data_IF_404155942593
#
_entry.id   IF_404155942593
#
_cell.length_a   1.000
_cell.length_b   1.000
_cell.length_c   1.000
_cell.angle_alpha   90.00
_cell.angle_beta   90.00
_cell.angle_gamma   90.00
#
_symmetry.space_group_name_H-M   'P 1'
#
loop_
_entity.id
_entity.type
_entity.pdbx_description
1 polymer ?
#
# COMPACT_ATOMS: atom_id res chain seq x y z
N UNK A 1 -14.83 -6.15 4.29
CA UNK A 1 -13.51 -6.54 3.20
C UNK A 1 -13.06 -7.52 3.82
N UNK A 2 -13.23 -8.24 4.73
CA UNK A 2 -12.30 -8.94 5.58
C UNK A 2 -12.28 -10.32 5.22
N UNK A 3 -13.01 -10.79 4.14
CA UNK A 3 -12.86 -12.08 3.51
C UNK A 3 -12.40 -12.23 2.42
N UNK A 4 -11.73 -11.01 1.47
CA UNK A 4 -11.55 -11.08 0.46
C UNK A 4 -9.77 -11.92 0.14
N UNK A 5 -10.22 -12.83 -0.87
CA UNK A 5 -8.97 -13.29 -0.87
C UNK A 5 -8.06 -12.65 -2.18
N UNK A 6 -7.09 -12.13 -2.23
CA UNK A 6 -6.04 -11.38 -2.71
C UNK A 6 -5.07 -12.02 -2.86
N UNK A 7 -4.09 -11.84 -3.84
CA UNK A 7 -3.03 -12.22 -3.50
C UNK A 7 -1.86 -11.95 -3.12
N UNK A 8 -2.18 -10.89 -1.90
CA UNK A 8 -1.26 -10.24 -1.25
C UNK A 8 -1.58 -11.15 0.06
N UNK A 9 -2.63 -11.67 0.48
CA UNK A 9 -3.28 -12.42 1.18
C UNK A 9 -2.75 -13.29 1.69
N UNK A 10 -2.75 -14.23 -0.11
CA UNK A 10 -1.92 -15.92 -0.38
C UNK A 10 -0.64 -15.60 0.38
N UNK A 11 -0.17 -14.65 -0.06
CA UNK A 11 1.53 -14.56 -0.36
C UNK A 11 2.34 -14.49 1.32
N UNK A 12 1.16 -13.62 2.17
CA UNK A 12 1.11 -13.43 3.51
C UNK A 12 1.31 -14.77 4.03
N UNK A 13 0.18 -15.70 3.94
CA UNK A 13 -0.25 -16.72 4.16
C UNK A 13 0.90 -17.93 4.00
N UNK A 14 1.53 -17.89 2.49
CA UNK A 14 3.09 -18.15 2.03
C UNK A 14 4.20 -17.90 3.25
N UNK A 15 4.22 -16.73 3.35
CA UNK A 15 5.20 -16.53 4.28
C UNK A 15 5.32 -16.90 5.59
N UNK A 16 4.13 -16.41 6.24
CA UNK A 16 4.24 -17.02 7.29
C UNK A 16 3.99 -18.86 7.55
N UNK A 17 3.67 -19.33 6.89
CA UNK A 17 3.70 -20.64 6.78
C UNK A 17 5.32 -21.20 6.82
N UNK A 18 5.96 -20.63 5.47
CA UNK A 18 7.47 -20.89 5.50
C UNK A 18 8.59 -20.91 6.73
N UNK A 19 7.75 -19.00 7.53
CA UNK A 19 8.52 -18.64 8.61
C UNK A 19 8.73 -19.83 10.03
N UNK A 20 6.67 -20.44 10.32
CA UNK A 20 7.19 -21.61 10.96
C UNK A 20 7.37 -22.65 10.79
N UNK A 21 7.45 -22.77 9.26
CA UNK A 21 8.11 -23.97 9.20
C UNK A 21 10.21 -24.14 9.50
N UNK A 22 10.28 -23.03 9.44
CA UNK A 22 11.88 -22.89 9.26
C UNK A 22 12.35 -22.50 10.76
N UNK A 23 11.44 -22.36 12.05
CA UNK A 23 11.28 -21.96 13.27
C UNK A 23 11.15 -23.46 13.90
N UNK A 24 10.51 -24.33 13.65
CA UNK A 24 10.37 -25.93 13.88
C UNK A 24 11.62 -26.51 13.45
N UNK A 25 12.10 -26.38 12.33
CA UNK A 25 12.74 -27.41 11.74
C UNK A 25 14.45 -27.31 12.14
N UNK A 26 14.74 -25.76 12.97
CA UNK A 26 15.62 -25.27 13.23
C UNK A 26 16.49 -25.62 12.00
N UNK A 27 18.16 -25.67 12.70
CA UNK A 27 19.27 -25.92 11.65
C UNK A 27 19.97 -23.95 10.94
N UNK A 28 20.40 -24.43 10.03
CA UNK A 28 20.93 -23.06 9.34
C UNK A 28 19.95 -22.00 8.71
N UNK A 29 19.60 -21.56 9.96
CA UNK A 29 18.58 -20.18 9.61
C UNK A 29 19.29 -19.26 8.25
N UNK A 30 20.93 -18.69 8.47
CA UNK A 30 20.98 -17.61 7.75
C UNK A 30 20.99 -18.27 5.82
N UNK A 31 21.45 -19.51 5.53
CA UNK A 31 21.24 -19.75 4.35
C UNK A 31 19.95 -20.01 3.70
N UNK A 32 19.19 -21.04 4.56
CA UNK A 32 17.78 -20.82 4.16
C UNK A 32 17.30 -19.68 4.46
N UNK A 33 17.63 -18.87 5.32
CA UNK A 33 16.59 -17.75 5.27
C UNK A 33 16.42 -17.12 3.69
N UNK A 34 18.07 -16.80 3.27
CA UNK A 34 18.59 -15.91 1.88
C UNK A 34 17.88 -16.73 0.70
N UNK A 35 17.41 -18.25 0.37
CA UNK A 35 17.11 -19.20 -0.70
C UNK A 35 15.19 -18.44 -0.30
N UNK A 36 14.84 -18.56 0.93
CA UNK A 36 13.28 -18.46 0.91
C UNK A 36 12.46 -17.55 -0.25
N UNK A 37 13.07 -16.43 -0.52
CA UNK A 37 12.25 -15.53 -1.51
C UNK A 37 12.74 -16.09 -2.96
N UNK A 38 13.41 -17.04 -3.28
CA UNK A 38 13.57 -17.67 -4.34
C UNK A 38 12.42 -18.98 -4.51
N UNK A 39 12.70 -19.41 -3.51
CA UNK A 39 11.57 -20.78 -3.34
C UNK A 39 10.14 -20.18 -3.51
N UNK A 40 9.80 -19.20 -2.62
CA UNK A 40 8.23 -18.27 -2.71
C UNK A 40 7.88 -18.19 -4.10
N UNK A 41 9.02 -17.26 -5.03
CA UNK A 41 8.97 -16.68 -6.16
C UNK A 41 9.59 -16.88 -7.01
N UNK A 42 9.42 -18.20 -7.65
CA UNK A 42 9.95 -18.98 -8.25
C UNK A 42 10.16 -18.93 -10.07
N UNK A 43 11.29 -18.77 -11.31
CA UNK A 43 11.07 -18.24 -12.29
C UNK A 43 11.80 -17.14 -12.38
N UNK A 44 11.47 -16.57 -13.90
CA UNK A 44 12.81 -15.57 -14.37
C UNK A 44 11.77 -14.04 -14.14
N UNK A 45 10.23 -14.33 -14.65
CA UNK A 45 9.65 -13.22 -14.75
C UNK A 45 8.52 -12.77 -13.61
N UNK A 46 8.44 -11.57 -13.33
CA UNK A 46 7.67 -10.96 -12.49
C UNK A 46 6.21 -11.93 -12.86
N UNK A 47 5.35 -11.69 -11.39
CA UNK A 47 4.04 -11.99 -11.71
C UNK A 47 2.78 -10.75 -11.17
N UNK A 48 3.17 -10.34 -10.29
CA UNK A 48 2.38 -9.23 -9.70
C UNK A 48 3.32 -7.85 -9.45
N UNK A 49 4.63 -7.56 -10.02
CA UNK A 49 5.12 -6.26 -10.11
C UNK A 49 5.91 -6.56 -11.56
N UNK A 50 6.50 -5.78 -12.12
CA UNK A 50 7.26 -4.95 -13.55
C UNK A 50 8.54 -6.47 -13.47
N UNK A 51 9.47 -6.56 -12.16
CA UNK A 51 10.40 -7.59 -11.78
C UNK A 51 10.14 -8.40 -10.54
N UNK A 52 11.23 -9.76 -11.49
CA UNK A 52 10.94 -10.45 -10.06
C UNK A 52 12.05 -10.21 -9.16
N UNK A 53 12.99 -9.57 -9.41
CA UNK A 53 13.86 -9.22 -8.19
C UNK A 53 13.29 -8.11 -7.06
N UNK A 54 12.52 -7.18 -7.92
CA UNK A 54 11.16 -6.31 -7.12
C UNK A 54 10.46 -7.19 -6.23
N UNK A 55 9.80 -8.23 -6.75
CA UNK A 55 8.96 -9.31 -5.92
C UNK A 55 9.87 -9.98 -4.91
N UNK A 56 10.77 -10.61 -5.20
CA UNK A 56 12.07 -11.10 -4.59
C UNK A 56 12.10 -10.01 -3.18
N UNK A 57 12.68 -9.50 -3.35
CA UNK A 57 13.31 -7.98 -2.46
C UNK A 57 11.96 -7.90 -1.50
N UNK A 58 10.46 -7.24 -2.04
CA UNK A 58 9.37 -7.32 -1.16
C UNK A 58 8.95 -8.91 -0.39
N UNK A 59 9.35 -9.71 -0.82
CA UNK A 59 9.27 -10.99 -0.26
C UNK A 59 10.01 -11.31 0.79
N UNK A 60 11.23 -10.75 0.49
CA UNK A 60 12.65 -10.63 1.60
C UNK A 60 12.05 -9.66 2.80
N UNK A 61 11.70 -8.72 2.55
CA UNK A 61 11.46 -8.11 3.40
C UNK A 61 10.06 -8.63 4.27
N UNK A 62 8.88 -8.88 3.96
CA UNK A 62 7.73 -9.55 4.46
C UNK A 62 8.34 -10.63 5.58
N UNK A 63 9.36 -11.49 5.06
CA UNK A 63 10.00 -12.83 6.23
C UNK A 63 10.76 -11.99 6.68
N UNK A 64 11.43 -10.39 7.11
CA UNK A 64 12.06 -10.14 8.31
C UNK A 64 10.61 -9.50 9.15
N UNK A 65 10.26 -9.44 8.52
CA UNK A 65 8.61 -8.80 9.61
C UNK A 65 8.20 -9.75 10.15
N UNK A 66 8.19 -10.89 9.63
CA UNK A 66 7.17 -12.16 10.53
C UNK A 66 7.89 -12.78 11.37
N UNK A 67 9.52 -12.62 10.69
CA UNK A 67 10.64 -12.77 12.40
C UNK A 67 10.46 -11.89 13.28
N UNK A 68 9.66 -10.54 12.94
CA UNK A 68 10.15 -9.41 14.06
C UNK A 68 11.31 -8.98 13.91
N UNK A 69 11.89 -9.15 12.85
CA UNK A 69 13.24 -8.42 12.21
C UNK A 69 12.96 -6.96 11.56
N UNK A 70 13.55 -5.78 11.83
CA UNK A 70 13.19 -4.25 11.08
C UNK A 70 13.64 -4.17 9.92
N UNK A 71 13.07 -3.63 9.23
CA UNK A 71 13.07 -3.55 7.44
C UNK A 71 14.69 -3.14 7.42
N UNK A 72 15.11 -3.76 6.70
CA UNK A 72 16.93 -3.20 5.79
C UNK A 72 16.41 -2.01 5.58
N UNK A 73 17.44 -1.13 5.46
CA UNK A 73 17.97 0.31 5.22
C UNK A 73 18.16 0.41 3.62
N UNK A 74 17.98 0.83 2.97
CA UNK A 74 17.30 0.63 1.14
C UNK A 74 19.48 1.23 0.88
N UNK A 75 19.96 2.21 1.83
CA UNK A 75 21.02 2.89 1.86
C UNK A 75 22.55 2.16 1.59
N UNK A 76 21.96 0.79 2.50
CA UNK A 76 22.78 0.30 3.32
C UNK A 76 23.08 -1.53 2.60
N UNK A 77 24.35 -2.27 2.38
CA UNK A 77 23.96 -3.31 1.86
C UNK A 77 24.13 -4.48 3.03
N UNK A 78 22.72 -4.98 3.42
CA UNK A 78 22.85 -6.02 4.64
C UNK A 78 22.00 -7.17 3.96
N UNK A 79 23.06 -8.24 4.56
CA UNK A 79 21.70 -9.59 4.16
C UNK A 79 20.33 -9.77 4.87
N UNK A 80 19.82 -10.48 4.23
CA UNK A 80 18.28 -10.81 4.51
C UNK A 80 18.08 -11.35 5.95
N UNK A 81 19.17 -12.37 6.04
CA UNK A 81 19.16 -13.07 7.54
C UNK A 81 19.89 -12.19 8.98
N UNK A 82 20.42 -11.12 8.61
CA UNK A 82 20.68 -10.19 9.49
C UNK A 82 19.96 -10.17 10.84
N UNK A 83 20.71 -10.79 11.67
CA UNK A 83 20.08 -10.34 13.14
C UNK A 83 19.09 -11.29 13.69
N UNK A 84 19.24 -12.99 12.57
CA UNK A 84 18.14 -13.97 12.59
C UNK A 84 18.06 -14.09 14.44
N UNK A 85 19.71 -14.05 14.95
CA UNK A 85 20.04 -14.78 16.27
C UNK A 85 19.05 -14.12 16.96
N UNK A 86 18.58 -12.95 17.06
CA UNK A 86 17.82 -12.41 17.76
C UNK A 86 16.10 -12.29 17.58
N UNK A 87 16.02 -13.01 16.91
CA UNK A 87 14.16 -13.86 16.60
C UNK A 87 14.47 -15.27 16.91
N UNK A 88 15.38 -15.84 17.08
CA UNK A 88 15.56 -17.43 17.16
C UNK A 88 15.58 -17.53 18.43
N UNK A 89 14.77 -17.10 19.89
CA UNK A 89 14.60 -17.44 20.63
C UNK A 89 13.69 -17.83 20.89
N UNK A 90 13.49 -18.25 22.29
CA UNK A 90 12.15 -18.41 22.98
C UNK A 90 11.17 -17.93 23.47
N UNK A 91 11.67 -16.63 24.22
CA UNK A 91 11.38 -15.89 24.47
C UNK A 91 10.82 -14.46 23.59
N UNK A 92 10.70 -14.70 22.39
CA UNK A 92 11.05 -13.04 21.71
C UNK A 92 9.16 -13.00 21.12
N UNK A 93 9.03 -11.68 21.42
CA UNK A 93 8.00 -10.97 21.79
C UNK A 93 8.21 -9.62 20.33
N UNK A 94 7.09 -9.27 19.86
CA UNK A 94 6.75 -8.20 18.95
C UNK A 94 6.68 -6.97 19.71
N UNK A 95 7.71 -6.04 19.55
CA UNK A 95 7.63 -4.82 19.73
C UNK A 95 7.35 -4.13 18.97
N UNK A 96 5.78 -2.56 19.07
CA UNK A 96 5.81 -2.00 18.56
C UNK A 96 7.21 -1.01 17.98
N UNK A 97 7.09 -0.55 16.85
CA UNK A 97 6.11 -0.50 15.90
C UNK A 97 5.55 -1.83 15.41
N UNK A 98 4.31 -2.72 14.84
CA UNK A 98 3.71 -3.52 14.16
C UNK A 98 3.37 -3.55 12.99
N UNK A 99 3.01 -2.31 12.81
CA UNK A 99 2.65 -1.79 10.92
C UNK A 99 4.07 -1.30 10.41
N UNK A 100 4.34 -1.61 9.44
CA UNK A 100 5.50 -1.21 8.46
C UNK A 100 5.36 -0.64 7.00
N UNK A 101 5.89 -0.17 7.00
CA UNK A 101 5.97 0.20 5.22
C UNK A 101 6.94 -0.03 4.23
N UNK A 102 7.09 -1.43 3.42
CA UNK A 102 7.92 -1.63 2.46
C UNK A 102 8.59 -0.35 1.56
N UNK A 103 8.90 0.62 2.06
CA UNK A 103 9.01 1.78 0.87
C UNK A 103 9.31 1.35 -1.15
N UNK A 104 9.29 0.41 -0.95
CA UNK A 104 9.83 0.04 -2.60
C UNK A 104 8.76 -0.71 -3.11
N UNK A 105 8.01 -1.23 -2.03
CA UNK A 105 6.37 -1.74 -2.34
C UNK A 105 5.41 -0.78 -2.58
N UNK A 106 5.11 0.18 -2.19
CA UNK A 106 4.35 1.49 -1.71
C UNK A 106 4.26 2.23 -3.77
N UNK A 107 3.06 2.14 -3.70
CA UNK A 107 2.44 2.47 -5.11
C UNK A 107 2.50 3.99 -4.94
N UNK A 108 3.03 4.61 -4.17
CA UNK A 108 2.79 6.21 -3.94
C UNK A 108 1.82 6.93 -4.66
N UNK A 109 0.15 6.57 -4.54
CA UNK A 109 -0.80 6.71 -5.06
C UNK A 109 -1.23 8.33 -4.77
N UNK A 110 -1.78 8.87 -5.44
CA UNK A 110 -1.78 10.33 -5.85
C UNK A 110 -2.75 10.62 -4.18
N UNK A 111 -2.47 11.82 -4.27
CA UNK A 111 -3.32 12.80 -3.09
C UNK A 111 -4.33 12.86 -3.34
N UNK A 112 -5.65 12.73 -2.71
CA UNK A 112 -6.97 12.80 -3.14
C UNK A 112 -7.39 14.46 -3.53
N UNK A 113 -8.03 13.63 -4.94
CA UNK A 113 -8.58 14.54 -5.75
C UNK A 113 -10.14 14.13 -6.42
N UNK A 114 -10.51 14.58 -6.99
CA UNK A 114 -10.95 14.18 -8.70
C UNK A 114 -11.00 14.65 -9.76
N UNK A 115 -11.29 13.49 -10.96
CA UNK A 115 -11.03 14.09 -12.48
C UNK A 115 -12.43 13.99 -12.88
N UNK A 116 -12.08 14.20 -14.08
CA UNK A 116 -13.53 13.84 -14.99
C UNK A 116 -13.12 13.15 -16.03
N UNK A 117 -13.51 11.93 -16.26
CA UNK A 117 -13.22 10.55 -17.36
C UNK A 117 -13.89 10.96 -18.54
N UNK A 118 -13.68 10.38 -19.65
CA UNK A 118 -13.68 10.58 -21.02
C UNK A 118 -15.02 9.97 -21.24
N UNK A 119 -15.81 9.17 -20.16
CA UNK A 119 -17.30 8.89 -19.89
C UNK A 119 -18.00 10.40 -19.76
N UNK A 120 -17.63 11.36 -19.69
CA UNK A 120 -18.43 12.41 -19.33
C UNK A 120 -19.36 12.59 -20.98
N UNK A 121 -20.67 12.91 -20.75
CA UNK A 121 -21.00 13.44 -21.78
C UNK A 121 -21.48 14.75 -22.56
N UNK A 122 -20.69 15.61 -21.59
CA UNK A 122 -21.46 17.12 -21.87
C UNK A 122 -22.59 17.14 -21.53
N UNK A 123 -23.21 16.85 -20.83
CA UNK A 123 -24.94 17.09 -20.74
C UNK A 123 -25.52 18.30 -20.36
N UNK A 124 -26.74 18.15 -20.59
CA UNK A 124 -27.07 19.63 -20.77
C UNK A 124 -26.96 20.33 -19.41
N UNK A 125 -27.67 19.33 -18.59
CA UNK A 125 -28.04 19.39 -17.13
C UNK A 125 -26.83 20.04 -16.05
N UNK A 126 -25.94 19.56 -16.87
CA UNK A 126 -24.74 20.30 -16.14
C UNK A 126 -24.21 20.21 -14.44
N UNK A 127 -25.48 18.88 -13.84
CA UNK A 127 -25.36 19.05 -12.67
C UNK A 127 -23.80 18.99 -12.17
N UNK A 128 -23.19 18.25 -12.49
CA UNK A 128 -21.79 18.65 -11.66
C UNK A 128 -21.43 19.84 -11.58
N UNK A 129 -22.00 21.13 -12.49
CA UNK A 129 -21.64 22.11 -12.50
C UNK A 129 -22.56 23.20 -11.31
N UNK A 130 -23.63 22.85 -11.43
CA UNK A 130 -24.51 23.36 -10.32
C UNK A 130 -24.06 22.63 -8.78
N UNK A 131 -23.52 21.98 -8.65
CA UNK A 131 -23.35 21.07 -7.39
C UNK A 131 -22.29 21.32 -6.97
N UNK A 132 -21.27 21.93 -7.56
CA UNK A 132 -19.95 22.52 -6.98
C UNK A 132 -20.36 24.00 -6.21
N UNK A 133 -19.76 23.76 -4.46
CA UNK A 133 -20.24 25.26 -4.01
C UNK A 133 -18.96 26.32 -4.36
N UNK A 134 -18.16 25.94 -5.19
CA UNK A 134 -16.75 26.81 -4.94
C UNK A 134 -16.82 27.46 -6.81
N UNK A 135 -17.48 26.55 -7.81
CA UNK A 135 -17.56 26.80 -9.30
C UNK A 135 -16.25 26.60 -9.88
N UNK A 136 -15.68 25.15 -9.54
CA UNK A 136 -14.44 24.34 -9.41
C UNK A 136 -14.65 23.77 -10.80
N UNK A 137 -15.79 23.76 -11.55
CA UNK A 137 -16.26 22.81 -12.91
C UNK A 137 -16.57 23.92 -13.80
N UNK A 138 -15.81 23.60 -15.07
CA UNK A 138 -15.73 24.45 -15.98
C UNK A 138 -15.76 23.51 -17.35
N UNK A 139 -16.19 24.13 -18.55
CA UNK A 139 -16.34 22.82 -19.80
C UNK A 139 -15.48 23.63 -21.02
N UNK A 140 -14.37 22.74 -21.44
CA UNK A 140 -14.13 22.74 -22.24
C UNK A 140 -13.58 21.62 -23.62
N UNK A 141 -13.30 21.64 -24.48
CA UNK A 141 -13.61 20.72 -25.85
C UNK A 141 -14.43 20.18 -25.69
N UNK A 142 -16.13 20.47 -25.17
CA UNK A 142 -17.30 19.18 -24.65
C UNK A 142 -17.18 17.74 -24.11
N UNK A 143 -16.09 18.64 -22.65
CA UNK A 143 -15.97 17.55 -21.09
C UNK A 143 -15.65 18.84 -20.39
N UNK A 144 -16.52 18.49 -18.95
CA UNK A 144 -15.91 19.36 -17.98
C UNK A 144 -14.79 19.18 -17.49
N UNK A 145 -14.24 19.54 -17.21
CA UNK A 145 -12.64 20.11 -16.21
C UNK A 145 -12.91 20.44 -14.97
N UNK A 146 -12.07 20.18 -14.14
CA UNK A 146 -12.13 20.33 -12.62
C UNK A 146 -10.67 21.11 -12.10
N UNK A 147 -11.02 22.15 -11.90
CA UNK A 147 -9.95 23.07 -11.45
C UNK A 147 -9.71 22.95 -10.03
N UNK A 148 -8.25 22.01 -10.36
CA UNK A 148 -7.44 21.62 -8.88
C UNK A 148 -7.32 22.73 -7.84
N UNK A 149 -7.41 24.09 -8.20
CA UNK A 149 -6.70 25.21 -7.10
C UNK A 149 -8.14 25.28 -6.52
N UNK A 150 -8.90 25.41 -7.09
CA UNK A 150 -10.66 25.80 -6.19
C UNK A 150 -11.27 24.91 -5.56
N UNK A 151 -10.73 23.85 -5.87
CA UNK A 151 -11.46 22.84 -5.65
C UNK A 151 -11.07 21.71 -3.96
N UNK A 152 -12.51 21.86 -3.60
CA UNK A 152 -12.39 21.90 -1.98
C UNK A 152 -12.83 19.81 -2.02
N UNK A 153 -12.39 19.56 -2.32
CA UNK A 153 -12.67 17.56 -2.79
C UNK A 153 -13.61 17.33 -1.72
N UNK A 154 -15.12 17.88 -1.88
CA UNK A 154 -16.22 17.83 -1.27
C UNK A 154 -16.92 16.44 -1.69
N UNK A 155 -16.56 16.25 -3.32
CA UNK A 155 -17.30 15.51 -3.88
C UNK A 155 -18.51 15.19 -4.31
N UNK A 156 -19.37 16.52 -4.00
CA UNK A 156 -20.82 16.67 -4.57
C UNK A 156 -21.15 16.68 -6.16
N UNK A 157 -19.78 16.91 -7.37
CA UNK A 157 -20.08 16.77 -8.24
C UNK A 157 -19.93 15.50 -8.78
N UNK A 158 -19.00 14.49 -7.84
CA UNK A 158 -19.23 12.96 -8.34
C UNK A 158 -20.52 12.75 -7.94
N UNK A 159 -21.24 12.91 -6.93
CA UNK A 159 -23.02 12.50 -6.36
C UNK A 159 -23.32 12.72 -7.21
N UNK A 160 -23.56 14.42 -8.14
CA UNK A 160 -24.23 14.72 -9.00
C UNK A 160 -24.23 14.38 -10.51
N UNK A 161 -23.45 13.20 -10.80
CA UNK A 161 -23.04 13.13 -12.33
C UNK A 161 -23.76 11.67 -12.82
N UNK A 162 -25.09 11.91 -13.32
CA UNK A 162 -25.54 10.79 -13.57
C UNK A 162 -25.09 9.37 -14.56
N UNK A 163 -23.64 9.97 -15.05
CA UNK A 163 -23.26 9.51 -16.21
C UNK A 163 -22.02 8.65 -15.45
N UNK A 164 -21.69 8.91 -13.95
CA UNK A 164 -20.80 8.49 -13.23
C UNK A 164 -19.30 9.26 -13.50
N UNK A 165 -19.00 9.48 -14.19
CA UNK A 165 -17.99 10.06 -14.86
C UNK A 165 -17.04 11.29 -14.09
N UNK A 166 -17.01 11.41 -12.95
CA UNK A 166 -16.67 11.95 -12.15
C UNK A 166 -15.84 10.48 -11.17
N UNK A 167 -14.26 10.32 -11.13
CA UNK A 167 -13.77 9.36 -10.18
C UNK A 167 -12.98 10.20 -9.08
N UNK A 168 -12.53 9.83 -7.53
CA UNK A 168 -12.04 10.12 -6.75
C UNK A 168 -11.33 9.44 -6.68
N UNK A 169 -9.59 10.23 -6.62
CA UNK A 169 -8.67 9.57 -6.63
C UNK A 169 -8.32 9.06 -5.02
N UNK A 170 -7.77 8.45 -4.67
CA UNK A 170 -7.05 8.74 -3.09
C UNK A 170 -6.11 7.70 -2.71
N UNK A 171 -5.36 7.71 -1.21
CA UNK A 171 -4.85 6.59 -1.12
C UNK A 171 -5.56 6.08 -0.08
N UNK A 172 -5.92 4.63 -0.34
CA UNK A 172 -6.61 4.12 0.22
C UNK A 172 -6.29 3.54 1.96
N UNK A 173 -4.73 3.35 2.24
CA UNK A 173 -3.99 3.48 3.34
C UNK A 173 -4.73 4.40 4.23
N UNK A 174 -4.26 5.76 3.63
CA UNK A 174 -4.60 7.10 4.29
C UNK A 174 -6.10 7.32 4.58
N UNK A 175 -7.04 6.81 4.06
CA UNK A 175 -8.35 6.87 3.82
C UNK A 175 -8.75 6.00 5.12
N UNK A 176 -8.52 5.10 5.04
CA UNK A 176 -8.25 3.74 6.21
C UNK A 176 -8.35 4.05 7.01
N UNK A 177 -7.31 5.11 7.53
CA UNK A 177 -6.58 5.13 9.15
C UNK A 177 -7.05 6.50 9.67
N UNK A 178 -8.59 5.61 10.82
CA UNK A 178 -9.27 7.07 11.60
C UNK A 178 -8.27 7.36 12.92
N UNK A 179 -6.61 7.51 12.66
CA UNK A 179 -6.35 8.18 13.58
C UNK A 179 -5.72 9.72 12.79
N UNK A 180 -5.20 9.41 11.08
CA UNK A 180 -4.78 9.98 10.56
C UNK A 180 -3.61 10.07 10.75
N UNK A 181 -2.31 8.91 11.01
CA UNK A 181 -1.43 8.48 11.08
C UNK A 181 -0.44 8.26 9.66
N UNK A 182 -1.19 8.65 8.79
CA UNK A 182 -0.81 8.05 7.43
C UNK A 182 -0.39 9.26 6.68
N UNK A 183 1.35 9.96 6.50
CA UNK A 183 1.41 10.72 5.66
C UNK A 183 1.88 10.44 4.38
N UNK A 184 3.04 11.35 3.88
CA UNK A 184 3.73 10.91 2.90
C UNK A 184 4.99 11.35 2.88
N UNK A 185 5.95 10.75 2.15
CA UNK A 185 7.60 11.08 2.00
C UNK A 185 7.54 12.24 1.07
N UNK A 186 9.06 12.74 0.54
CA UNK A 186 9.27 13.68 0.12
C UNK A 186 9.08 12.67 -1.55
N UNK A 187 9.23 11.53 -1.64
CA UNK A 187 8.80 10.88 -3.06
C UNK A 187 7.05 10.43 -3.04
N UNK A 188 6.72 11.03 -1.91
CA UNK A 188 5.21 10.50 -2.46
C UNK A 188 4.32 9.24 -2.06
N UNK A 189 5.60 8.09 -1.17
CA UNK A 189 5.35 6.92 -1.01
C UNK A 189 4.46 7.43 0.84
N UNK A 190 4.11 6.19 1.24
CA UNK A 190 2.93 6.22 2.56
C UNK A 190 4.03 6.33 3.41
N UNK A 191 3.85 7.05 4.52
CA UNK A 191 5.13 7.32 5.75
C UNK A 191 3.94 7.02 7.19
N UNK A 192 4.13 6.73 8.15
CA UNK A 192 3.60 6.34 9.26
C UNK A 192 4.34 7.16 10.34
N UNK A 193 2.95 8.24 10.96
CA UNK A 193 3.20 8.57 12.02
C UNK A 193 3.19 7.40 13.43
N UNK A 194 3.97 7.11 13.78
CA UNK A 194 4.11 6.01 15.08
C UNK A 194 3.60 6.79 16.34
N UNK A 195 3.56 8.18 16.73
CA UNK A 195 3.47 9.05 17.54
C UNK A 195 1.50 9.02 17.80
N UNK A 196 1.06 8.39 16.51
CA UNK A 196 -0.63 8.63 16.05
C UNK A 196 -0.98 7.05 15.95
N UNK A 197 0.32 6.08 15.74
CA UNK A 197 -0.36 4.91 15.52
C UNK A 197 -0.33 3.78 16.22
N UNK A 198 -1.87 3.73 16.43
CA UNK A 198 -2.62 2.67 17.09
C UNK A 198 -2.18 1.09 16.40
N UNK A 199 -1.51 0.40 16.42
CA UNK A 199 -1.21 -0.64 15.17
C UNK A 199 -2.66 -1.18 14.37
N UNK A 200 -3.66 -0.74 14.96
CA UNK A 200 -5.20 -1.60 14.72
C UNK A 200 -4.79 -2.30 13.07
N UNK A 201 -3.90 -1.97 12.26
CA UNK A 201 -3.87 -2.91 10.80
C UNK A 201 -5.05 -2.61 9.96
N UNK A 202 -5.89 -1.06 10.25
CA UNK A 202 -6.74 -1.17 9.27
C UNK A 202 -6.27 -0.75 7.35
N UNK A 203 -4.94 -0.26 7.69
CA UNK A 203 -4.15 0.29 6.37
C UNK A 203 -4.01 -1.32 5.50
N UNK A 204 -3.73 -2.29 6.16
CA UNK A 204 -2.99 -3.35 5.75
C UNK A 204 -4.49 -3.98 4.65
N UNK A 205 -5.83 -3.63 5.12
CA UNK A 205 -7.05 -4.89 4.84
C UNK A 205 -7.62 -3.54 3.94
N UNK A 206 -7.09 -2.67 3.67
CA UNK A 206 -7.81 -1.30 1.89
C UNK A 206 -6.82 -1.23 0.97
#
# INVERSE_FOLDING_TARGET
>A
MRNLQCTITDMRKKVFAEVAKLAYEGGDYYTRMEKLPYELMPGEVGTVRESIFLERAIVGERIRLAMGLPLRDVSEHTLLSDGVEESAIAEKYYDPPLINIIKYACHACPDTHYEVTNACQSCLARHCSHACPKGAIHFEHGQAQIDQTKCIKCGKCKAACSYQAIIKFFRPCQEACGMDAIGKDDHGRAQINYDKCVNCGMCLVN
#
